data_IF_383417176639
#
_entry.id   IF_383417176639
#
_cell.length_a   1.000
_cell.length_b   1.000
_cell.length_c   1.000
_cell.angle_alpha   90.00
_cell.angle_beta   90.00
_cell.angle_gamma   90.00
#
_symmetry.space_group_name_H-M   'P 1'
#
loop_
_entity.id
_entity.type
_entity.pdbx_description
1 polymer ?
#
# COMPACT_ATOMS: atom_id res chain seq x y z
N UNK A 1 -41.12 38.05 -24.66
CA UNK A 1 -40.45 36.56 -24.37
C UNK A 1 -39.30 36.40 -25.20
N UNK A 2 -38.92 37.65 -26.17
CA UNK A 2 -37.02 37.23 -26.82
C UNK A 2 -36.39 37.88 -25.51
N UNK A 3 -36.79 38.70 -24.57
CA UNK A 3 -35.71 39.46 -23.44
C UNK A 3 -35.31 37.58 -22.93
N UNK A 4 -36.24 37.37 -22.34
CA UNK A 4 -36.60 35.96 -21.60
C UNK A 4 -35.20 34.71 -22.20
N UNK A 5 -35.99 34.62 -23.49
CA UNK A 5 -35.00 33.73 -24.47
C UNK A 5 -33.59 34.30 -24.73
N UNK A 6 -33.10 35.27 -24.57
CA UNK A 6 -31.60 35.89 -24.42
C UNK A 6 -31.24 35.47 -23.19
N UNK A 7 -31.43 36.08 -22.05
CA UNK A 7 -31.65 35.67 -20.40
C UNK A 7 -30.99 34.02 -20.54
N UNK A 8 -31.98 32.97 -20.92
CA UNK A 8 -32.28 31.79 -21.28
C UNK A 8 -30.25 31.07 -21.53
N UNK A 9 -30.47 31.54 -22.65
CA UNK A 9 -29.36 31.44 -23.77
C UNK A 9 -28.23 31.71 -22.52
N UNK A 10 -28.19 33.04 -22.07
CA UNK A 10 -26.86 33.36 -21.57
C UNK A 10 -26.60 33.01 -20.43
N UNK A 11 -27.88 32.17 -19.82
CA UNK A 11 -26.89 31.21 -18.49
C UNK A 11 -26.45 29.87 -19.39
N UNK A 12 -27.45 29.49 -19.97
CA UNK A 12 -26.55 27.78 -20.47
C UNK A 12 -25.63 28.31 -20.79
N UNK A 13 -24.96 29.10 -21.72
CA UNK A 13 -23.30 29.67 -22.19
C UNK A 13 -22.42 29.24 -20.95
N UNK A 14 -22.97 30.27 -19.60
CA UNK A 14 -22.08 30.09 -18.44
C UNK A 14 -21.94 28.51 -18.15
N UNK A 15 -22.48 27.50 -18.54
CA UNK A 15 -22.37 26.08 -17.98
C UNK A 15 -21.49 25.26 -18.70
N UNK A 16 -21.09 26.16 -19.89
CA UNK A 16 -20.48 25.63 -20.75
C UNK A 16 -18.81 25.78 -19.86
N UNK A 17 -18.60 26.41 -19.38
CA UNK A 17 -17.39 27.34 -19.07
C UNK A 17 -16.68 26.83 -17.76
N UNK A 18 -17.64 25.89 -16.74
CA UNK A 18 -17.24 25.39 -15.53
C UNK A 18 -16.39 23.73 -15.49
N UNK A 19 -15.99 23.68 -17.29
CA UNK A 19 -15.18 22.54 -17.05
C UNK A 19 -13.66 23.39 -16.80
N UNK A 20 -13.30 23.20 -15.49
CA UNK A 20 -11.88 23.04 -14.48
C UNK A 20 -11.11 22.24 -14.80
N UNK A 21 -9.77 22.76 -15.82
CA UNK A 21 -8.80 22.10 -15.92
C UNK A 21 -8.28 21.52 -14.42
N UNK A 22 -7.82 20.32 -14.31
CA UNK A 22 -7.26 19.82 -13.23
C UNK A 22 -6.12 20.39 -13.38
N UNK A 23 -5.68 20.80 -12.42
CA UNK A 23 -4.20 21.75 -12.08
C UNK A 23 -3.13 20.32 -12.00
N UNK A 24 -4.00 18.91 -11.39
CA UNK A 24 -2.79 17.81 -10.97
C UNK A 24 -2.81 17.40 -12.72
N UNK A 25 -3.93 17.44 -13.63
CA UNK A 25 -3.33 16.03 -14.63
C UNK A 25 -2.19 16.60 -15.38
N UNK A 26 -0.91 16.85 -15.33
CA UNK A 26 0.45 16.81 -15.96
C UNK A 26 0.77 15.58 -16.96
N UNK A 27 1.19 16.26 -17.93
CA UNK A 27 1.71 15.40 -18.62
C UNK A 27 2.96 14.34 -18.24
N UNK A 28 3.09 13.49 -18.19
CA UNK A 28 3.90 12.51 -17.15
C UNK A 28 4.32 11.53 -18.50
N UNK A 29 4.69 11.48 -19.52
CA UNK A 29 5.20 10.81 -20.66
C UNK A 29 6.58 10.62 -20.88
N UNK A 30 6.95 11.50 -20.81
CA UNK A 30 8.63 11.89 -20.53
C UNK A 30 9.44 11.03 -19.07
N UNK A 31 8.52 11.30 -17.76
CA UNK A 31 9.04 10.75 -16.49
C UNK A 31 9.18 9.59 -16.75
N UNK A 32 10.83 9.50 -16.66
CA UNK A 32 11.19 7.69 -16.45
C UNK A 32 11.30 7.17 -15.23
N UNK A 33 10.90 6.32 -14.67
CA UNK A 33 10.90 5.45 -13.56
C UNK A 33 10.90 3.98 -13.77
N UNK A 34 11.71 3.12 -12.77
CA UNK A 34 11.64 2.17 -12.51
C UNK A 34 10.27 1.20 -12.41
N UNK A 35 9.58 0.55 -13.10
CA UNK A 35 8.63 -0.83 -12.76
C UNK A 35 8.31 -0.71 -11.51
N UNK A 36 7.34 -0.61 -11.02
CA UNK A 36 7.09 -0.75 -8.94
C UNK A 36 6.60 -2.10 -8.98
N UNK A 37 7.42 -2.67 -8.33
CA UNK A 37 7.17 -3.98 -7.43
C UNK A 37 6.86 -3.97 -6.34
N UNK A 38 5.26 -4.32 -5.90
CA UNK A 38 4.83 -4.47 -4.68
C UNK A 38 5.78 -5.12 -3.95
N UNK A 39 5.98 -5.27 -2.78
CA UNK A 39 6.57 -6.24 -1.85
C UNK A 39 5.94 -6.96 -1.06
N UNK A 40 5.38 -8.34 -1.54
CA UNK A 40 4.26 -9.24 -0.78
C UNK A 40 4.56 -9.47 0.79
N UNK A 41 4.78 -9.06 2.03
CA UNK A 41 4.90 -9.16 3.67
C UNK A 41 3.98 -9.98 3.79
N UNK A 42 2.87 -10.16 3.42
CA UNK A 42 1.88 -11.52 3.89
C UNK A 42 2.03 -12.98 3.40
N UNK A 43 2.76 -12.73 1.94
CA UNK A 43 3.14 -14.08 1.38
C UNK A 43 4.08 -14.40 2.22
N UNK A 44 5.83 -13.46 2.27
CA UNK A 44 6.92 -13.85 2.79
C UNK A 44 6.63 -14.32 4.12
N UNK A 45 5.93 -13.86 5.21
CA UNK A 45 5.63 -14.29 6.44
C UNK A 45 4.33 -15.48 6.91
N UNK A 46 3.71 -15.71 6.28
CA UNK A 46 2.71 -16.90 5.61
C UNK A 46 3.67 -18.29 5.82
N UNK A 47 4.71 -17.65 4.69
CA UNK A 47 5.39 -18.61 4.08
C UNK A 47 7.04 -19.12 4.68
N UNK A 48 7.25 -18.33 5.68
CA UNK A 48 8.31 -18.50 6.78
C UNK A 48 8.27 -19.97 7.06
N UNK A 49 9.77 -19.67 7.44
CA UNK A 49 10.28 -21.36 8.27
C UNK A 49 9.71 -21.16 9.94
N UNK A 50 9.04 -21.87 10.66
CA UNK A 50 8.77 -21.74 11.75
C UNK A 50 9.41 -22.62 12.67
N UNK A 51 9.90 -23.08 12.16
CA UNK A 51 11.09 -23.94 12.55
C UNK A 51 12.23 -23.36 13.35
N UNK A 52 12.54 -21.91 12.44
CA UNK A 52 13.90 -21.17 12.67
C UNK A 52 13.66 -20.26 12.72
N UNK A 53 12.75 -19.66 13.80
CA UNK A 53 11.97 -18.09 13.72
C UNK A 53 13.42 -16.88 13.43
N UNK A 54 14.21 -16.93 14.49
CA UNK A 54 15.29 -16.13 14.14
C UNK A 54 16.32 -15.85 12.76
N UNK A 55 16.57 -17.36 12.14
CA UNK A 55 16.68 -16.70 10.72
C UNK A 55 15.80 -15.94 10.03
N UNK A 56 14.70 -16.90 9.91
CA UNK A 56 13.20 -16.00 9.57
C UNK A 56 13.44 -14.71 9.83
N UNK A 57 13.12 -14.18 10.63
CA UNK A 57 13.26 -12.61 11.08
C UNK A 57 14.07 -12.06 10.44
N UNK A 58 15.11 -12.44 10.87
CA UNK A 58 16.17 -11.53 10.17
C UNK A 58 16.53 -11.29 8.73
N UNK A 59 15.62 -12.42 7.90
CA UNK A 59 14.98 -12.28 6.62
C UNK A 59 14.15 -11.52 6.29
N UNK A 60 13.38 -11.12 7.14
CA UNK A 60 12.24 -10.15 6.71
C UNK A 60 13.02 -8.69 7.24
N UNK A 61 13.42 -8.28 8.00
CA UNK A 61 14.14 -7.36 8.61
C UNK A 61 14.87 -6.98 7.88
N UNK A 62 16.05 -7.83 6.95
CA UNK A 62 16.61 -7.16 5.62
C UNK A 62 15.59 -6.73 4.56
N UNK A 63 14.81 -7.47 4.11
CA UNK A 63 14.24 -7.23 2.98
C UNK A 63 13.03 -6.11 3.30
N UNK A 64 12.46 -5.86 4.85
CA UNK A 64 11.62 -4.75 4.41
C UNK A 64 11.91 -3.97 6.08
N UNK A 65 12.78 -3.76 6.59
CA UNK A 65 13.41 -2.55 6.91
C UNK A 65 12.39 -1.89 8.48
N UNK A 66 12.29 -1.29 8.81
CA UNK A 66 11.17 -0.78 9.68
C UNK A 66 10.27 -1.31 9.59
N UNK A 67 9.43 -1.41 8.24
CA UNK A 67 8.31 -1.86 8.70
C UNK A 67 7.93 -3.06 8.67
N UNK A 68 8.50 -3.72 8.98
CA UNK A 68 8.86 -5.15 9.15
C UNK A 68 8.57 -5.19 11.34
N UNK A 69 9.88 -4.23 11.51
CA UNK A 69 9.88 -4.15 12.71
C UNK A 69 8.29 -3.61 13.55
N UNK A 70 8.13 -2.56 12.59
CA UNK A 70 6.76 -1.99 13.39
C UNK A 70 5.00 -3.03 13.34
N UNK A 71 5.08 -3.63 11.84
CA UNK A 71 4.42 -4.52 12.01
C UNK A 71 4.10 -5.59 12.90
N UNK A 72 5.80 -5.94 13.14
CA UNK A 72 5.72 -6.80 14.57
C UNK A 72 5.30 -6.55 15.52
N UNK A 73 5.58 -5.13 15.86
CA UNK A 73 4.92 -4.26 17.01
C UNK A 73 3.87 -3.88 17.06
N UNK A 74 3.18 -3.27 15.82
CA UNK A 74 1.67 -3.14 15.66
C UNK A 74 0.36 -4.54 15.82
N UNK A 75 0.94 -5.18 15.50
CA UNK A 75 -0.23 -5.84 14.96
C UNK A 75 -0.09 -7.67 15.86
N UNK A 76 1.25 -8.04 15.83
CA UNK A 76 1.69 -9.39 16.31
C UNK A 76 1.71 -9.53 17.45
N UNK A 77 3.48 -8.56 17.93
CA UNK A 77 3.33 -8.58 19.23
C UNK A 77 3.55 -7.17 19.85
N UNK A 78 3.52 -6.34 20.61
CA UNK A 78 3.09 -5.29 21.30
C UNK A 78 5.15 -4.87 22.21
N UNK A 79 5.56 -6.38 22.57
CA UNK A 79 7.25 -6.20 22.91
C UNK A 79 7.85 -6.25 21.40
N UNK A 80 7.75 -6.33 20.53
CA UNK A 80 8.05 -5.86 19.54
C UNK A 80 9.34 -7.88 18.85
N UNK A 81 10.62 -7.23 18.50
CA UNK A 81 10.71 -8.46 17.69
C UNK A 81 11.83 -9.19 19.03
N UNK A 82 12.32 -8.54 20.25
CA UNK A 82 12.92 -8.79 20.86
C UNK A 82 12.47 -9.30 22.51
N UNK A 83 11.22 -9.11 22.12
CA UNK A 83 10.54 -9.77 23.26
C UNK A 83 10.37 -11.48 23.43
N UNK A 84 10.46 -11.79 24.66
CA UNK A 84 10.75 -13.09 24.71
C UNK A 84 9.67 -14.11 24.23
N UNK A 85 8.62 -13.38 23.99
CA UNK A 85 7.17 -14.11 23.29
C UNK A 85 7.12 -14.00 21.89
N UNK A 86 7.88 -13.31 21.29
CA UNK A 86 7.85 -13.03 20.07
C UNK A 86 7.57 -14.31 19.02
N UNK A 87 8.70 -14.89 19.09
CA UNK A 87 8.54 -16.12 18.79
C UNK A 87 7.58 -17.25 18.63
N UNK A 88 6.89 -17.34 19.68
CA UNK A 88 5.61 -17.89 20.24
C UNK A 88 4.44 -17.49 19.53
N UNK A 89 4.32 -16.06 19.33
CA UNK A 89 3.47 -15.03 18.97
C UNK A 89 3.26 -15.19 17.41
N UNK A 90 4.19 -15.44 16.62
CA UNK A 90 4.09 -14.79 15.18
C UNK A 90 3.93 -16.83 15.02
N UNK A 91 4.37 -17.97 15.49
CA UNK A 91 4.06 -19.24 15.28
C UNK A 91 2.32 -19.14 15.39
N UNK A 92 2.29 -18.75 16.74
CA UNK A 92 0.16 -18.51 16.71
C UNK A 92 -0.43 -17.90 15.93
N UNK A 93 0.18 -16.87 15.55
CA UNK A 93 -0.55 -15.92 14.74
C UNK A 93 -0.77 -16.79 12.83
N UNK A 94 0.70 -17.44 12.63
CA UNK A 94 0.65 -17.79 11.26
C UNK A 94 0.08 -19.33 11.20
N UNK A 95 -0.22 -19.86 12.49
CA UNK A 95 -0.46 -21.20 12.57
C UNK A 95 -1.97 -21.01 13.07
N UNK A 96 -2.40 -20.33 13.08
CA UNK A 96 -4.42 -19.86 13.19
C UNK A 96 -5.21 -20.19 12.52
N UNK A 97 -6.15 -20.50 12.43
CA UNK A 97 -7.09 -21.88 12.02
C UNK A 97 -7.65 -20.33 11.04
N UNK A 98 -8.00 -19.29 11.57
CA UNK A 98 -8.75 -18.10 11.31
C UNK A 98 -7.98 -16.92 10.68
N UNK A 99 -6.57 -16.81 10.36
CA UNK A 99 -5.75 -16.63 10.18
C UNK A 99 -5.25 -17.01 8.83
N UNK A 100 -5.45 -18.22 8.92
CA UNK A 100 -4.68 -19.30 7.44
C UNK A 100 -5.86 -18.81 6.75
N UNK A 101 -6.87 -18.80 6.98
CA UNK A 101 -8.20 -18.90 5.69
C UNK A 101 -8.37 -17.86 5.46
N UNK A 102 -8.50 -16.92 6.23
CA UNK A 102 -8.33 -15.02 5.57
C UNK A 102 -7.37 -15.04 4.92
N UNK A 103 -5.78 -15.49 5.15
CA UNK A 103 -4.68 -15.33 4.34
C UNK A 103 -4.99 -16.21 2.68
N UNK A 104 -5.58 -17.75 2.94
CA UNK A 104 -5.61 -17.98 1.55
C UNK A 104 -6.72 -17.27 1.07
N UNK A 105 -8.05 -16.59 1.59
CA UNK A 105 -8.71 -16.31 0.69
C UNK A 105 -8.26 -14.53 0.19
N UNK A 106 -7.28 -14.36 0.79
CA UNK A 106 -6.51 -13.34 0.46
C UNK A 106 -6.33 -13.02 -0.92
N UNK A 107 -5.60 -14.78 -1.07
CA UNK A 107 -4.38 -15.12 -1.95
C UNK A 107 -5.21 -15.11 -3.44
N UNK A 108 -6.52 -16.06 -2.99
CA UNK A 108 -7.55 -16.07 -4.22
C UNK A 108 -8.08 -14.81 -4.97
N UNK A 109 -8.47 -14.02 -3.88
CA UNK A 109 -8.78 -12.66 -4.54
C UNK A 109 -7.62 -11.91 -5.55
N UNK A 110 -6.17 -11.57 -4.38
CA UNK A 110 -5.31 -11.52 -4.81
C UNK A 110 -4.16 -11.94 -5.36
N UNK A 111 -4.30 -13.05 -6.48
CA UNK A 111 -2.90 -13.87 -6.65
C UNK A 111 -1.84 -13.23 -6.67
N UNK A 112 -1.95 -12.31 -7.86
CA UNK A 112 -0.61 -11.49 -8.36
C UNK A 112 -0.73 -9.83 -7.75
N UNK A 113 0.15 -8.58 -8.29
CA UNK A 113 0.06 -7.17 -7.97
C UNK A 113 0.11 -6.74 -9.09
N UNK A 114 0.08 -6.99 -10.18
CA UNK A 114 0.72 -7.13 -11.74
C UNK A 114 -0.34 -5.71 -12.37
N UNK A 115 -1.61 -5.38 -11.87
CA UNK A 115 -2.65 -4.47 -11.92
C UNK A 115 -1.86 -3.28 -11.01
N UNK A 116 -1.60 -3.59 -9.86
CA UNK A 116 -1.47 -2.67 -8.95
C UNK A 116 0.38 -2.12 -9.59
N UNK A 117 0.73 -3.23 -9.63
CA UNK A 117 2.42 -2.76 -9.83
C UNK A 117 2.12 -1.47 -11.22
N UNK A 118 1.70 -1.63 -12.09
CA UNK A 118 0.84 -0.61 -13.32
C UNK A 118 0.47 0.86 -12.28
N UNK A 119 -0.45 0.61 -11.52
CA UNK A 119 -1.12 1.48 -10.75
C UNK A 119 -0.09 2.82 -10.29
N UNK A 120 0.48 1.34 -9.55
CA UNK A 120 1.37 2.51 -8.67
C UNK A 120 3.02 2.77 -9.29
N UNK A 121 3.38 2.38 -10.44
CA UNK A 121 4.53 2.88 -11.43
C UNK A 121 3.65 4.07 -12.16
N UNK A 122 2.41 4.03 -12.54
CA UNK A 122 1.77 5.62 -13.09
C UNK A 122 1.96 6.97 -11.68
N UNK A 123 1.17 6.13 -10.40
CA UNK A 123 1.01 7.39 -9.74
C UNK A 123 2.77 7.72 -9.17
N UNK A 124 3.41 6.66 -9.43
CA UNK A 124 4.84 7.16 -8.89
C UNK A 124 5.49 7.58 -10.05
N UNK A 125 5.22 7.83 -11.11
CA UNK A 125 5.78 9.06 -12.22
C UNK A 125 5.05 10.39 -11.61
N UNK A 126 3.67 10.67 -11.34
CA UNK A 126 3.34 12.05 -10.66
C UNK A 126 4.13 12.15 -9.87
N UNK A 127 4.44 11.18 -8.73
CA UNK A 127 5.16 11.74 -7.50
C UNK A 127 6.33 11.87 -7.84
N UNK A 128 6.92 11.60 -9.19
CA UNK A 128 8.47 12.02 -9.52
C UNK A 128 8.79 13.46 -9.67
N UNK A 129 7.41 13.51 -10.38
CA UNK A 129 7.04 15.07 -11.46
C UNK A 129 7.16 16.28 -10.09
N UNK A 130 6.43 16.00 -9.48
CA UNK A 130 5.87 16.74 -8.23
C UNK A 130 7.25 16.91 -7.15
N UNK A 131 7.77 15.91 -7.71
CA UNK A 131 9.43 15.74 -6.41
C UNK A 131 9.81 15.12 -6.27
N UNK A 132 10.71 15.91 -7.03
CA UNK A 132 12.03 15.02 -8.25
C UNK A 132 13.31 14.98 -7.17
N UNK A 133 13.55 15.63 -5.86
CA UNK A 133 14.84 14.79 -4.90
C UNK A 133 13.89 14.04 -4.33
N UNK A 134 12.77 13.50 -3.80
CA UNK A 134 12.45 12.39 -3.48
C UNK A 134 12.51 11.22 -4.00
N UNK A 135 12.86 10.26 -2.78
CA UNK A 135 13.13 8.75 -2.97
C UNK A 135 11.31 8.24 -2.83
N UNK A 136 11.69 7.18 -4.10
CA UNK A 136 10.43 6.71 -4.44
C UNK A 136 9.98 5.61 -3.09
N UNK A 137 9.03 5.44 -2.35
CA UNK A 137 8.89 4.50 -1.40
C UNK A 137 8.89 3.41 -2.10
N UNK A 138 8.50 2.44 -1.30
CA UNK A 138 8.36 0.97 -1.74
C UNK A 138 7.05 0.17 -1.25
N UNK A 139 6.05 0.45 -1.99
CA UNK A 139 4.85 -0.58 -1.65
C UNK A 139 5.16 -1.54 -1.25
N UNK A 140 4.32 -1.80 0.28
CA UNK A 140 4.34 -3.07 0.71
C UNK A 140 2.66 -3.25 1.01
N UNK A 141 2.36 -4.85 0.97
CA UNK A 141 1.15 -5.00 1.28
C UNK A 141 1.18 -6.02 2.85
N UNK A 142 0.31 -6.17 3.35
CA UNK A 142 0.43 -6.72 4.40
C UNK A 142 -1.24 -7.32 4.99
N UNK A 143 -1.48 -8.30 5.55
CA UNK A 143 -2.30 -8.76 6.34
C UNK A 143 -2.36 -8.62 7.91
N UNK A 144 -3.39 -7.40 8.37
CA UNK A 144 -3.25 -6.81 10.20
C UNK A 144 -3.92 -8.08 10.42
N UNK A 145 -4.95 -9.05 10.15
CA UNK A 145 -5.94 -10.14 10.59
C UNK A 145 -6.63 -9.55 10.56
N UNK A 146 -7.31 -9.14 12.00
CA UNK A 146 -8.62 -8.99 12.85
C UNK A 146 -8.47 -7.86 13.72
N UNK A 147 -7.75 -7.07 13.71
CA UNK A 147 -6.85 -6.58 15.31
C UNK A 147 -7.05 -4.94 14.92
N UNK A 148 -6.65 -4.56 13.51
CA UNK A 148 -6.44 -3.53 13.46
C UNK A 148 -6.42 -3.27 11.83
N UNK A 149 -7.78 -1.96 11.62
CA UNK A 149 -8.15 -1.92 10.55
C UNK A 149 -6.90 -0.79 10.02
N UNK A 150 -6.41 0.29 10.61
CA UNK A 150 -5.55 1.14 10.23
C UNK A 150 -3.80 1.48 11.03
N UNK A 151 -3.10 1.23 10.73
CA UNK A 151 -1.32 1.55 11.39
C UNK A 151 -1.26 2.50 10.83
N UNK A 152 -0.79 3.95 11.64
CA UNK A 152 -0.13 4.96 10.60
C UNK A 152 1.40 4.73 11.36
N UNK A 153 2.31 5.32 10.86
CA UNK A 153 3.79 5.03 10.67
C UNK A 153 4.00 6.65 10.74
N UNK A 154 4.53 7.22 11.19
CA UNK A 154 5.76 8.41 11.08
C UNK A 154 7.03 8.16 10.17
N UNK A 155 7.31 8.81 9.33
CA UNK A 155 8.43 9.06 8.42
C UNK A 155 9.76 8.98 9.15
N UNK A 156 10.06 8.87 10.56
CA UNK A 156 11.17 8.95 11.51
C UNK A 156 12.35 8.39 10.91
#
# INVERSE_FOLDING_TARGET
MKNIVIYISLVIVLFFFSCGNNRLDVDISDVVIPEVVIARLEQDLFNMDTTNIEASTKKLEKKYGNFYSSFVTGIINNGGIRDSSYAFRIKQFISDRDMRQAYTDCQKVYPNTDTLNEQFTEAFKYFRYYFPNRNLPQPITMMSGFRYNIVVLDST
#
